data_IF_410776416918
#
_entry.id   IF_410776416918
#
_cell.length_a   1.000
_cell.length_b   1.000
_cell.length_c   1.000
_cell.angle_alpha   90.00
_cell.angle_beta   90.00
_cell.angle_gamma   90.00
#
_symmetry.space_group_name_H-M   'P 1'
#
loop_
_entity.id
_entity.type
_entity.pdbx_description
1 polymer ?
#
# COMPACT_ATOMS: atom_id res chain seq x y z
N UNK A 1 -2.36 7.46 21.09
CA UNK A 1 -2.52 7.71 19.62
C UNK A 1 -2.14 8.73 19.66
N UNK A 2 -0.66 9.35 18.79
CA UNK A 2 -0.20 10.25 18.70
C UNK A 2 -0.70 11.86 18.26
N UNK A 3 -2.18 11.58 17.44
CA UNK A 3 -3.11 12.63 16.87
C UNK A 3 -3.88 13.20 17.91
N UNK A 4 -4.27 12.36 18.92
CA UNK A 4 -5.33 12.94 20.41
C UNK A 4 -4.33 14.50 20.41
N UNK A 5 -3.03 14.93 20.25
CA UNK A 5 -2.41 15.90 20.90
C UNK A 5 -3.07 17.13 19.35
N UNK A 6 -3.33 16.36 18.37
CA UNK A 6 -4.28 17.41 17.22
C UNK A 6 -5.49 17.26 17.23
N UNK A 7 -6.00 16.93 18.31
CA UNK A 7 -7.49 17.00 19.18
C UNK A 7 -8.47 15.89 17.95
N UNK A 8 -7.73 15.29 17.57
CA UNK A 8 -8.73 13.72 16.62
C UNK A 8 -7.98 12.51 17.00
N UNK A 9 -9.26 11.29 16.93
CA UNK A 9 -8.28 10.15 17.32
C UNK A 9 -8.50 8.95 16.00
N UNK A 10 -9.78 9.48 16.09
CA UNK A 10 -10.07 8.43 14.42
C UNK A 10 -10.32 8.97 13.43
N UNK A 11 -10.12 7.67 12.29
CA UNK A 11 -10.82 8.67 10.73
C UNK A 11 -11.28 6.76 10.31
N UNK A 12 -12.22 7.42 9.07
CA UNK A 12 -13.02 6.29 8.23
C UNK A 12 -11.69 5.63 7.67
N UNK A 13 -11.69 4.79 6.59
CA UNK A 13 -11.21 4.11 5.45
C UNK A 13 -11.51 4.98 4.75
N UNK A 14 -11.12 4.70 3.66
CA UNK A 14 -11.38 4.97 1.79
C UNK A 14 -12.77 4.39 1.65
N UNK A 15 -13.78 4.93 0.94
CA UNK A 15 -14.98 4.79 0.14
C UNK A 15 -14.80 3.29 -0.42
N UNK A 16 -15.19 1.70 -0.34
CA UNK A 16 -14.98 0.77 -1.50
C UNK A 16 -16.13 0.51 -1.78
N UNK A 17 -16.08 0.29 -3.15
CA UNK A 17 -17.10 -0.47 -3.46
C UNK A 17 -16.79 -1.74 -3.51
N UNK A 18 -17.96 -2.73 -3.59
CA UNK A 18 -18.05 -4.08 -2.84
C UNK A 18 -18.90 -4.64 -3.77
N UNK A 19 -18.30 -6.22 -4.22
CA UNK A 19 -18.76 -7.17 -5.26
C UNK A 19 -18.18 -8.47 -5.48
N UNK A 20 -18.62 -9.15 -5.50
CA UNK A 20 -17.80 -10.68 -5.63
C UNK A 20 -17.34 -11.16 -6.92
N UNK A 21 -16.37 -12.06 -6.72
CA UNK A 21 -15.49 -12.16 -7.92
C UNK A 21 -16.75 -13.69 -8.56
N UNK A 22 -16.44 -14.62 -9.74
CA UNK A 22 -16.71 -15.32 -9.77
C UNK A 22 -16.68 -16.77 -8.98
N UNK A 23 -15.91 -17.30 -7.85
CA UNK A 23 -15.77 -18.00 -7.23
C UNK A 23 -16.91 -17.50 -5.91
N UNK A 24 -17.02 -16.13 -5.56
CA UNK A 24 -18.03 -16.15 -4.41
C UNK A 24 -17.24 -15.26 -3.61
N UNK A 25 -16.02 -14.94 -3.72
CA UNK A 25 -15.22 -13.78 -2.46
C UNK A 25 -15.33 -12.33 -2.83
N UNK A 26 -15.45 -12.45 -1.44
CA UNK A 26 -15.36 -10.62 -1.69
C UNK A 26 -14.39 -9.94 -2.18
N UNK A 27 -14.59 -8.54 -2.82
CA UNK A 27 -13.81 -8.21 -3.75
C UNK A 27 -14.45 -6.40 -2.86
N UNK A 28 -12.82 -5.87 -2.28
CA UNK A 28 -13.29 -4.36 -2.19
C UNK A 28 -12.09 -3.64 -2.74
N UNK A 29 -12.79 -2.90 -3.85
CA UNK A 29 -12.30 -1.55 -4.52
C UNK A 29 -12.03 -0.29 -3.88
N UNK A 30 -10.87 0.60 -4.35
CA UNK A 30 -11.32 2.19 -3.94
C UNK A 30 -12.06 2.69 -4.89
N UNK A 31 -13.58 3.45 -4.23
CA UNK A 31 -14.38 4.04 -5.17
C UNK A 31 -13.73 5.16 -6.50
N UNK A 32 -14.15 4.82 -7.63
CA UNK A 32 -13.61 4.97 -8.74
C UNK A 32 -13.08 6.73 -8.75
N UNK A 33 -13.99 7.46 -7.78
CA UNK A 33 -14.26 8.79 -8.16
C UNK A 33 -12.69 9.16 -7.77
N UNK A 34 -12.21 8.67 -6.87
CA UNK A 34 -11.12 9.47 -6.10
C UNK A 34 -9.35 9.21 -7.36
N UNK A 35 -9.84 8.85 -8.80
CA UNK A 35 -9.24 8.61 -10.27
C UNK A 35 -8.94 10.18 -10.38
N UNK A 36 -10.14 10.80 -10.07
CA UNK A 36 -10.28 12.33 -10.36
C UNK A 36 -9.43 13.42 -10.17
N UNK A 37 -8.95 12.82 -9.12
CA UNK A 37 -7.78 13.13 -8.20
C UNK A 37 -6.64 13.01 -8.14
N UNK A 38 -6.33 12.23 -9.47
CA UNK A 38 -4.87 11.65 -9.14
C UNK A 38 -3.71 12.99 -10.20
N UNK A 39 -2.93 12.95 -9.54
CA UNK A 39 -2.19 14.33 -10.63
C UNK A 39 -0.67 13.61 -10.16
N UNK A 40 -0.03 13.28 -11.46
CA UNK A 40 1.20 12.24 -11.70
C UNK A 40 2.51 12.41 -11.48
N UNK A 41 2.74 12.38 -10.56
CA UNK A 41 4.72 12.19 -9.82
C UNK A 41 5.78 11.88 -10.56
N UNK A 42 5.30 10.67 -10.97
CA UNK A 42 5.90 9.71 -11.32
C UNK A 42 5.20 7.92 -12.35
N UNK A 43 6.09 7.92 -13.51
CA UNK A 43 5.77 6.58 -14.07
C UNK A 43 7.35 5.74 -14.75
N UNK A 44 7.50 4.76 -14.27
CA UNK A 44 8.18 4.12 -14.95
C UNK A 44 8.34 3.16 -14.91
N UNK A 45 9.20 1.35 -15.25
CA UNK A 45 9.08 0.56 -15.44
C UNK A 45 10.76 0.18 -14.89
N UNK A 46 10.18 -0.98 -14.36
CA UNK A 46 12.03 -1.43 -13.55
C UNK A 46 11.68 -2.38 -12.78
N UNK A 47 12.90 -2.91 -12.29
CA UNK A 47 12.96 -4.01 -11.32
C UNK A 47 13.61 -3.61 -9.55
N UNK A 48 13.55 -1.81 -9.99
CA UNK A 48 13.82 -1.03 -8.49
C UNK A 48 13.17 0.77 -8.78
N UNK A 49 12.81 1.21 -7.70
CA UNK A 49 12.39 2.57 -7.81
C UNK A 49 12.63 2.97 -6.41
N UNK A 50 13.84 4.21 -6.20
CA UNK A 50 14.05 4.96 -5.07
C UNK A 50 13.26 6.40 -5.57
N UNK A 51 12.74 6.94 -4.40
CA UNK A 51 12.58 8.63 -4.23
C UNK A 51 12.04 8.93 -3.64
N UNK A 52 12.32 10.32 -2.52
CA UNK A 52 11.19 10.31 -1.59
C UNK A 52 10.06 11.05 -2.01
N UNK A 53 9.21 10.66 -1.33
CA UNK A 53 7.58 11.67 -1.68
C UNK A 53 7.02 12.00 -0.04
N UNK A 54 5.46 12.76 -0.66
CA UNK A 54 5.32 13.52 1.34
C UNK A 54 3.67 12.55 0.23
N UNK A 55 2.85 12.64 1.62
CA UNK A 55 1.21 11.98 1.38
C UNK A 55 0.51 13.41 1.07
N UNK A 56 -1.14 13.18 0.68
CA UNK A 56 -0.79 11.72 0.10
C UNK A 56 -0.68 11.52 -1.15
N UNK A 57 -0.68 10.12 -1.43
CA UNK A 57 -0.25 9.73 -2.16
C UNK A 57 -1.15 8.41 -2.81
N UNK A 58 -1.33 8.09 -4.39
CA UNK A 58 -1.64 6.67 -4.32
C UNK A 58 -0.47 6.10 -5.30
N UNK A 59 0.02 4.75 -4.64
CA UNK A 59 1.10 4.16 -5.70
C UNK A 59 0.51 2.98 -6.25
N UNK A 60 0.50 2.26 -7.47
CA UNK A 60 0.18 1.40 -8.25
C UNK A 60 1.10 0.93 -8.83
N UNK A 61 1.20 -0.89 -8.47
CA UNK A 61 2.07 -1.83 -8.95
C UNK A 61 1.61 -2.94 -9.84
N UNK A 62 2.13 -2.91 -10.68
CA UNK A 62 1.78 -4.12 -12.03
C UNK A 62 2.85 -4.86 -12.33
N UNK A 63 2.60 -6.43 -12.69
CA UNK A 63 3.84 -6.73 -12.83
C UNK A 63 3.18 -7.91 -14.23
N UNK A 64 3.82 -8.22 -15.38
CA UNK A 64 3.84 -8.94 -16.30
C UNK A 64 3.62 -10.44 -15.81
N UNK A 65 4.68 -10.57 -14.91
CA UNK A 65 4.67 -12.51 -14.37
C UNK A 65 5.09 -12.01 -13.13
N UNK A 66 4.04 -13.07 -12.69
CA UNK A 66 4.49 -13.70 -10.74
C UNK A 66 5.73 -13.07 -10.41
N UNK A 67 5.58 -12.00 -9.00
CA UNK A 67 7.07 -11.90 -9.00
C UNK A 67 7.37 -12.99 -8.01
N UNK A 68 8.47 -13.47 -7.43
CA UNK A 68 9.30 -14.62 -6.43
C UNK A 68 9.48 -13.84 -5.57
N UNK A 69 9.41 -12.39 -5.22
CA UNK A 69 9.82 -11.62 -3.75
C UNK A 69 9.59 -10.19 -4.49
N UNK A 70 8.58 -9.56 -3.48
CA UNK A 70 8.55 -7.92 -3.78
C UNK A 70 8.42 -7.32 -2.39
N UNK A 71 9.07 -5.91 -2.54
CA UNK A 71 9.08 -5.28 -1.45
C UNK A 71 8.91 -3.75 -1.28
N UNK A 72 8.40 -3.05 -0.88
CA UNK A 72 8.01 -1.88 -0.62
C UNK A 72 8.43 -1.00 1.00
N UNK A 73 9.06 -0.64 0.78
CA UNK A 73 9.56 0.82 2.19
C UNK A 73 9.33 1.90 2.01
N UNK A 74 8.84 2.71 2.73
CA UNK A 74 8.27 3.69 3.05
C UNK A 74 8.52 4.41 4.52
N UNK A 75 9.22 5.07 4.83
CA UNK A 75 10.36 6.08 5.78
C UNK A 75 10.62 4.65 5.93
N UNK A 76 11.17 4.95 7.65
CA UNK A 76 11.85 4.21 8.66
C UNK A 76 10.95 2.69 9.29
N UNK A 77 9.92 3.10 9.20
CA UNK A 77 8.79 1.80 10.09
C UNK A 77 8.04 1.51 9.39
N UNK A 78 7.67 1.36 7.52
CA UNK A 78 6.58 0.73 7.01
C UNK A 78 6.80 -0.15 6.22
N UNK A 79 7.11 -1.59 5.90
CA UNK A 79 7.57 -2.39 5.17
C UNK A 79 6.54 -3.42 4.49
N UNK A 80 6.21 -3.42 2.93
CA UNK A 80 5.19 -4.29 2.70
C UNK A 80 6.40 -5.50 2.08
N UNK A 81 5.74 -6.78 1.95
CA UNK A 81 6.53 -7.62 1.18
C UNK A 81 5.73 -8.90 0.66
N UNK A 82 6.21 -9.30 0.08
CA UNK A 82 5.41 -10.65 -0.82
C UNK A 82 6.52 -11.78 -1.06
N UNK A 83 6.20 -13.13 -0.81
CA UNK A 83 6.85 -14.26 -1.01
C UNK A 83 6.25 -15.54 -1.65
N UNK A 84 6.87 -15.55 -2.82
CA UNK A 84 5.58 -16.45 -3.73
C UNK A 84 5.72 -17.93 -3.01
N UNK A 85 6.66 -18.11 -2.30
CA UNK A 85 7.10 -19.86 -1.79
C UNK A 85 5.93 -19.84 -0.94
N UNK A 86 5.30 -18.93 -0.32
CA UNK A 86 4.37 -18.93 0.47
C UNK A 86 3.19 -18.10 0.20
N UNK A 87 2.89 -17.95 -1.06
CA UNK A 87 2.17 -17.35 -1.92
C UNK A 87 1.25 -16.13 -0.57
N UNK A 88 2.41 -15.10 0.41
CA UNK A 88 1.88 -14.65 1.11
C UNK A 88 2.40 -12.97 1.50
N UNK A 89 1.62 -12.54 1.83
CA UNK A 89 1.53 -10.73 1.84
C UNK A 89 2.06 -10.36 3.19
N UNK A 90 2.95 -9.57 3.67
CA UNK A 90 3.07 -9.36 4.78
C UNK A 90 3.46 -7.69 4.90
N UNK A 91 2.58 -7.33 6.05
CA UNK A 91 2.70 -5.98 6.61
C UNK A 91 3.39 -5.47 7.85
N UNK A 92 4.68 -5.07 7.69
CA UNK A 92 5.23 -4.71 9.16
C UNK A 92 5.42 -3.23 9.27
N UNK A 93 5.26 -2.70 10.25
CA UNK A 93 5.32 -1.56 11.16
C UNK A 93 5.81 -1.70 12.41
N UNK A 94 6.64 -0.11 12.82
CA UNK A 94 6.93 -0.10 14.31
C UNK A 94 5.22 0.42 14.80
N UNK A 95 5.24 -0.50 16.16
CA UNK A 95 4.05 0.22 16.99
C UNK A 95 4.93 1.65 17.69
N UNK A 96 3.80 2.46 17.16
CA UNK A 96 4.11 3.90 17.63
C UNK A 96 4.13 4.57 19.62
N UNK A 97 4.05 3.47 20.47
CA UNK A 97 3.91 3.23 21.96
C UNK A 97 4.76 2.80 22.08
N UNK A 98 4.88 1.48 22.31
CA UNK A 98 5.66 0.23 22.12
C UNK A 98 7.22 0.24 21.72
N UNK A 99 7.49 0.94 20.80
CA UNK A 99 8.90 0.98 19.86
C UNK A 99 9.10 -0.66 19.46
N UNK A 100 7.91 -1.36 19.62
CA UNK A 100 8.05 -3.03 18.70
C UNK A 100 7.35 -3.26 17.62
N UNK A 101 8.40 -3.46 16.47
CA UNK A 101 7.72 -4.31 14.85
C UNK A 101 6.53 -5.28 15.35
N UNK A 102 5.11 -4.56 14.25
CA UNK A 102 4.14 -5.46 14.43
C UNK A 102 3.93 -5.90 13.09
N UNK A 103 2.95 -7.30 12.69
CA UNK A 103 3.25 -7.65 11.76
C UNK A 103 1.73 -8.23 11.22
N UNK A 104 1.00 -7.95 9.91
CA UNK A 104 0.21 -8.64 9.41
C UNK A 104 0.47 -9.65 8.05
N UNK A 105 -0.19 -10.33 7.71
CA UNK A 105 0.28 -11.10 7.44
C UNK A 105 -1.09 -11.60 6.71
N UNK A 106 -0.98 -12.36 5.03
CA UNK A 106 -2.31 -12.72 4.61
C UNK A 106 -1.80 -13.68 3.89
N UNK A 107 -2.40 -14.95 3.44
CA UNK A 107 -2.10 -15.67 2.65
C UNK A 107 -3.09 -15.72 1.53
N UNK A 108 -2.08 -15.29 -0.22
CA UNK A 108 -2.99 -15.08 -1.21
C UNK A 108 -4.11 -16.06 -1.75
N UNK A 109 -5.24 -16.18 -1.96
CA UNK A 109 -5.90 -16.86 -3.16
C UNK A 109 -5.16 -17.37 -4.18
N UNK A 110 -4.63 -16.23 -4.89
CA UNK A 110 -3.94 -16.37 -6.10
C UNK A 110 -2.98 -15.48 -6.21
N UNK A 111 -1.98 -15.71 -6.74
CA UNK A 111 -0.53 -15.26 -6.97
C UNK A 111 -0.69 -13.38 -7.12
N UNK A 112 0.39 -12.67 -6.35
CA UNK A 112 0.34 -11.61 -6.51
C UNK A 112 0.84 -11.10 -8.10
N UNK A 113 -0.43 -10.13 -8.72
CA UNK A 113 -0.23 -9.61 -10.06
C UNK A 113 -0.39 -8.02 -9.73
N UNK A 114 -0.68 -7.41 -8.38
CA UNK A 114 -0.67 -5.69 -8.63
C UNK A 114 -1.14 -5.61 -7.05
N UNK A 115 -0.27 -4.53 -6.76
CA UNK A 115 -0.52 -3.87 -5.56
C UNK A 115 -0.74 -2.71 -5.46
N UNK A 116 -2.38 -1.92 -5.22
CA UNK A 116 -2.79 -0.85 -5.34
C UNK A 116 -2.85 -0.07 -3.69
N UNK A 117 -1.84 0.76 -3.66
CA UNK A 117 -1.58 1.45 -2.32
C UNK A 117 -2.13 3.06 -1.81
N UNK A 118 -3.14 3.22 -0.90
CA UNK A 118 -3.22 4.72 -0.40
C UNK A 118 -2.22 4.88 0.66
N UNK A 119 -1.52 5.94 0.57
CA UNK A 119 -0.83 6.17 1.90
C UNK A 119 -1.47 7.91 1.97
N UNK A 120 -2.17 8.06 3.30
CA UNK A 120 -2.42 9.73 4.02
C UNK A 120 -1.18 9.63 5.06
N UNK A 121 -1.15 10.89 5.76
CA UNK A 121 -0.49 11.00 6.53
C UNK A 121 -0.21 10.25 7.78
N UNK A 122 -1.03 9.47 8.55
CA UNK A 122 -0.97 8.49 9.56
C UNK A 122 -2.01 7.55 9.43
N UNK A 123 -1.92 6.98 7.59
CA UNK A 123 -3.02 5.76 7.52
C UNK A 123 -2.53 5.19 6.20
N UNK A 124 -2.75 4.38 5.93
CA UNK A 124 -1.94 3.38 5.06
C UNK A 124 -3.38 2.43 4.61
N UNK A 125 -3.95 2.21 3.53
CA UNK A 125 -4.54 1.15 2.98
C UNK A 125 -4.24 0.41 1.53
N UNK A 126 -4.08 -0.71 1.75
CA UNK A 126 -3.63 -1.78 0.35
C UNK A 126 -4.53 -2.67 -0.20
N UNK A 127 -4.42 -2.74 -1.22
CA UNK A 127 -5.40 -3.70 -2.37
C UNK A 127 -4.47 -4.06 -3.22
N UNK A 128 -5.00 -5.85 -2.95
CA UNK A 128 -3.83 -6.91 -3.66
C UNK A 128 -4.83 -7.71 -4.91
N UNK A 129 -4.41 -7.79 -6.09
CA UNK A 129 -4.82 -8.68 -6.96
C UNK A 129 -6.29 -7.40 -7.21
N UNK A 130 -6.37 -6.81 -7.58
CA UNK A 130 -7.94 -5.61 -7.59
C UNK A 130 -8.92 -6.00 -6.34
N UNK A 131 -8.37 -5.79 -4.91
CA UNK A 131 -9.07 -6.07 -3.54
C UNK A 131 -9.31 -7.18 -3.52
N UNK A 132 -8.85 -8.49 -3.94
CA UNK A 132 -9.54 -9.72 -3.13
C UNK A 132 -8.75 -9.60 -1.84
N UNK A 133 -7.35 -9.08 -1.76
CA UNK A 133 -7.26 -8.68 -0.13
C UNK A 133 -6.82 -8.05 0.50
N UNK A 134 -7.14 -7.07 1.50
CA UNK A 134 -7.34 -5.63 1.50
C UNK A 134 -6.28 -5.78 2.76
N UNK A 135 -5.72 -4.31 3.45
CA UNK A 135 -4.97 -4.43 4.53
C UNK A 135 -5.51 -2.85 4.81
N UNK A 136 -5.62 -2.66 6.16
CA UNK A 136 -5.90 -1.21 6.55
C UNK A 136 -5.08 -0.69 8.22
N UNK A 137 -3.90 0.00 7.55
CA UNK A 137 -3.38 0.26 9.19
C UNK A 137 -3.15 1.68 9.03
N UNK A 138 -2.61 1.91 10.81
CA UNK A 138 -2.14 3.34 11.20
C UNK A 138 -0.84 3.14 10.82
N UNK A 139 0.03 4.10 10.91
CA UNK A 139 1.59 4.31 10.91
C UNK A 139 1.57 5.66 11.36
N UNK A 140 2.72 5.92 11.68
CA UNK A 140 2.94 7.69 12.33
C UNK A 140 5.08 7.36 12.36
N UNK A 141 4.69 8.22 10.98
CA UNK A 141 6.17 9.10 10.54
C UNK A 141 6.55 10.22 10.56
N UNK A 142 7.79 10.77 10.83
CA UNK A 142 7.88 12.33 10.96
C UNK A 142 7.18 12.98 9.61
N UNK A 143 6.99 14.06 9.83
CA UNK A 143 6.20 14.84 8.85
C UNK A 143 7.66 15.24 7.88
N UNK A 144 7.17 15.85 6.17
CA UNK A 144 7.58 16.04 5.27
C UNK A 144 8.18 14.44 4.28
N UNK A 145 8.61 15.00 3.69
CA UNK A 145 9.49 13.39 2.54
C UNK A 145 9.94 12.63 3.36
N UNK A 146 9.55 11.14 3.02
CA UNK A 146 10.12 10.21 3.17
C UNK A 146 10.24 9.37 2.40
N UNK A 147 11.75 8.38 2.37
CA UNK A 147 12.40 7.90 1.49
C UNK A 147 11.59 6.73 0.80
N UNK A 148 10.99 6.31 -0.38
CA UNK A 148 10.32 5.07 -1.00
C UNK A 148 11.41 3.98 -1.49
N UNK A 149 11.23 3.28 -1.48
CA UNK A 149 12.31 1.91 -1.84
C UNK A 149 11.41 0.98 -2.22
N UNK A 150 11.19 0.62 -3.62
CA UNK A 150 10.06 -0.82 -4.24
C UNK A 150 11.36 -1.42 -5.02
N UNK A 151 11.50 -3.08 -4.81
CA UNK A 151 12.06 -3.75 -5.12
C UNK A 151 11.18 -4.74 -5.64
N UNK A 152 11.83 -5.61 -6.50
CA UNK A 152 10.97 -6.99 -7.36
C UNK A 152 12.25 -7.54 -8.09
N UNK A 153 12.33 -8.90 -8.25
CA UNK A 153 12.91 -9.64 -9.02
C UNK A 153 12.27 -9.92 -10.24
N UNK A 154 11.13 -9.30 -10.56
CA UNK A 154 9.79 -9.14 -11.82
C UNK A 154 10.04 -7.81 -12.16
N UNK A 155 10.06 -7.54 -13.38
CA UNK A 155 9.87 -5.95 -13.52
C UNK A 155 8.23 -5.38 -13.52
N UNK A 156 8.42 -4.48 -13.05
CA UNK A 156 6.98 -3.47 -12.61
C UNK A 156 6.92 -2.83 -13.69
N UNK A 157 5.81 -2.51 -13.56
CA UNK A 157 5.19 -0.84 -13.85
C UNK A 157 4.31 -0.21 -12.73
N UNK A 158 4.75 1.17 -12.09
CA UNK A 158 5.10 1.76 -11.24
C UNK A 158 4.36 2.91 -11.86
N UNK A 159 3.03 3.51 -11.11
CA UNK A 159 2.70 4.51 -11.31
C UNK A 159 2.27 5.14 -9.57
N UNK A 160 3.00 6.51 -9.38
CA UNK A 160 3.07 7.36 -8.20
C UNK A 160 2.36 8.64 -8.53
N UNK A 161 1.06 8.87 -7.97
CA UNK A 161 -0.03 9.77 -8.20
C UNK A 161 -0.07 10.61 -6.56
N UNK A 162 0.42 12.01 -6.96
CA UNK A 162 -0.22 12.83 -5.59
C UNK A 162 -2.15 12.51 -5.52
N UNK A 163 -2.46 12.64 -4.11
CA UNK A 163 -3.68 13.30 -4.38
C UNK A 163 -4.33 14.15 -4.19
N UNK A 164 -4.52 15.16 -5.15
CA UNK A 164 -5.48 16.48 -5.10
C UNK A 164 -6.85 17.06 -4.96
N UNK A 165 -7.09 16.64 -3.28
CA UNK A 165 -8.67 16.80 -2.80
C UNK A 165 -9.08 18.50 -2.52
#
# INVERSE_FOLDING_TARGET
LPTIENNWAHHLTLFRELSLNESGNLIQKPVRELEAYRVSLDECKGYAHEKAYEEPLEIRVTFEKTPADFSLRYGKNLVLTYDLKENSFTVERENWETKTLEYRKATLNRNLKDVQIYLDHTSMEIFLNEGEEVFSLRYFEAEGKKDMLIHSNEEMIIHIDNLEV
#
